data_IF_905276702564
#
_entry.id   IF_905276702564
#
_cell.length_a   1.000
_cell.length_b   1.000
_cell.length_c   1.000
_cell.angle_alpha   90.00
_cell.angle_beta   90.00
_cell.angle_gamma   90.00
#
_symmetry.space_group_name_H-M   'P 1'
#
loop_
_entity.id
_entity.type
_entity.pdbx_description
1 polymer ?
#
# COMPACT_ATOMS: atom_id res chain seq x y z
N UNK A 1 19.11 5.43 -12.27
CA UNK A 1 17.67 6.47 -12.60
C UNK A 1 17.11 5.80 -11.44
N UNK A 2 16.26 6.53 -10.34
CA UNK A 2 15.75 5.63 -9.35
C UNK A 2 13.93 7.14 -9.52
N UNK A 3 13.18 6.66 -10.08
CA UNK A 3 12.21 7.69 -9.78
C UNK A 3 10.91 7.29 -10.66
N UNK A 4 10.23 6.38 -11.56
CA UNK A 4 9.49 5.76 -12.24
C UNK A 4 8.14 5.06 -11.05
N UNK A 5 7.32 4.65 -11.05
CA UNK A 5 5.92 3.72 -10.73
C UNK A 5 6.60 2.45 -11.50
N UNK A 6 6.47 1.14 -10.46
CA UNK A 6 6.91 0.33 -10.77
C UNK A 6 5.84 -0.24 -12.01
N UNK A 7 6.24 -0.96 -13.38
CA UNK A 7 5.03 -1.12 -14.14
C UNK A 7 3.79 -1.54 -13.66
N UNK A 8 4.13 -3.16 -12.90
CA UNK A 8 3.33 -3.76 -12.63
C UNK A 8 2.45 -3.14 -11.95
N UNK A 9 2.42 -1.94 -10.74
CA UNK A 9 1.36 -1.37 -10.12
C UNK A 9 0.94 0.07 -10.59
N UNK A 10 1.30 0.77 -11.59
CA UNK A 10 0.86 1.76 -12.49
C UNK A 10 -0.20 2.04 -12.50
N UNK A 11 -1.04 0.72 -13.09
CA UNK A 11 -2.21 1.23 -13.56
C UNK A 11 -3.50 1.19 -11.88
N UNK A 12 -2.85 0.75 -10.87
CA UNK A 12 -3.81 0.31 -10.11
C UNK A 12 -2.97 2.22 -9.45
N UNK A 13 -1.88 2.92 -9.25
CA UNK A 13 -1.42 4.06 -9.02
C UNK A 13 -2.63 5.29 -9.56
N UNK A 14 -2.57 5.32 -11.01
CA UNK A 14 -3.57 5.92 -11.74
C UNK A 14 -4.93 5.74 -11.66
N UNK A 15 -5.23 4.87 -11.31
CA UNK A 15 -6.49 4.70 -11.36
C UNK A 15 -7.10 4.70 -9.60
N UNK A 16 -6.43 4.64 -8.87
CA UNK A 16 -6.58 5.40 -7.16
C UNK A 16 -6.88 6.83 -7.54
N UNK A 17 -5.43 7.57 -8.52
CA UNK A 17 -5.96 8.83 -8.05
C UNK A 17 -6.90 9.50 -9.13
N UNK A 18 -7.74 8.98 -9.84
CA UNK A 18 -8.53 9.36 -11.40
C UNK A 18 -9.47 9.15 -10.11
N UNK A 19 -9.82 8.09 -9.05
CA UNK A 19 -10.81 8.50 -8.48
C UNK A 19 -10.60 8.93 -7.42
N UNK A 20 -10.07 10.28 -7.19
CA UNK A 20 -9.52 11.11 -6.47
C UNK A 20 -9.24 10.50 -4.78
N UNK A 21 -8.15 9.77 -4.64
CA UNK A 21 -7.58 8.90 -3.63
C UNK A 21 -6.13 9.00 -3.88
N UNK A 22 -5.29 9.90 -3.62
CA UNK A 22 -4.10 10.34 -3.48
C UNK A 22 -3.33 9.48 -2.68
N UNK A 23 -2.30 8.89 -3.86
CA UNK A 23 -1.49 8.50 -3.54
C UNK A 23 -0.09 8.81 -3.27
N UNK A 24 1.21 8.16 -2.44
CA UNK A 24 2.48 9.22 -2.28
C UNK A 24 3.61 8.04 -2.17
N UNK A 25 3.52 6.80 -2.81
CA UNK A 25 4.62 5.78 -2.59
C UNK A 25 3.85 4.36 -3.08
N UNK A 26 4.42 3.81 -4.05
CA UNK A 26 4.15 2.41 -4.38
C UNK A 26 5.63 1.60 -4.61
N UNK A 27 4.62 0.20 -4.52
CA UNK A 27 6.20 -0.67 -5.06
C UNK A 27 4.90 -2.03 -5.42
N UNK A 28 5.56 -2.46 -6.42
CA UNK A 28 4.99 -3.87 -7.49
C UNK A 28 5.18 -5.44 -6.55
N UNK A 29 5.89 -4.91 -5.62
CA UNK A 29 6.67 -6.17 -4.67
C UNK A 29 7.75 -6.97 -5.47
N UNK A 30 9.07 -7.40 -4.76
CA UNK A 30 10.41 -7.93 -5.38
C UNK A 30 10.76 -8.98 -4.75
N UNK A 31 11.23 -9.92 -5.16
CA UNK A 31 11.80 -11.36 -4.48
C UNK A 31 12.98 -11.31 -3.80
N UNK A 32 13.77 -10.02 -4.82
CA UNK A 32 15.46 -10.01 -4.50
C UNK A 32 15.54 -8.79 -3.52
N UNK A 33 14.41 -8.11 -3.59
CA UNK A 33 14.78 -6.75 -2.69
C UNK A 33 12.96 -6.18 -2.17
N UNK A 34 13.14 -4.72 -1.12
CA UNK A 34 12.45 -4.54 -0.80
C UNK A 34 11.25 -4.93 -0.28
N UNK A 35 9.70 -5.19 -0.58
CA UNK A 35 8.87 -5.65 -0.07
C UNK A 35 8.43 -6.61 -0.82
N UNK A 36 7.97 -7.84 -0.13
CA UNK A 36 7.29 -9.05 -0.84
C UNK A 36 6.30 -8.55 -2.12
N UNK A 37 5.47 -8.18 -1.10
CA UNK A 37 4.12 -7.50 -1.84
C UNK A 37 4.23 -6.27 -2.12
N UNK A 38 2.84 -6.08 -3.49
CA UNK A 38 2.36 -5.22 -3.92
C UNK A 38 2.09 -4.24 -2.67
N UNK A 39 2.57 -2.79 -2.72
CA UNK A 39 1.70 -1.80 -1.58
C UNK A 39 1.38 -0.87 -2.37
N UNK A 40 0.37 0.45 -2.06
CA UNK A 40 0.60 1.35 -1.97
C UNK A 40 0.22 2.26 -0.94
N UNK A 41 0.87 3.47 -0.80
CA UNK A 41 0.91 4.49 0.09
C UNK A 41 0.27 5.63 0.18
N UNK A 42 -1.45 6.05 0.48
CA UNK A 42 -2.54 6.72 0.45
C UNK A 42 -2.20 7.59 1.47
N UNK A 43 -1.90 8.85 1.23
CA UNK A 43 -2.25 9.88 2.20
C UNK A 43 -2.59 11.58 1.25
N UNK A 44 -3.57 12.14 1.95
CA UNK A 44 -3.98 13.24 1.70
C UNK A 44 -3.04 14.09 1.18
N UNK A 45 -3.05 15.12 0.45
CA UNK A 45 -2.71 16.26 -0.29
C UNK A 45 -1.86 16.98 0.65
N UNK A 46 -1.16 17.93 0.58
CA UNK A 46 -0.70 19.01 1.06
C UNK A 46 -0.75 19.29 2.77
N UNK A 47 -0.11 17.78 3.39
CA UNK A 47 0.77 18.07 4.52
C UNK A 47 1.04 19.12 5.07
N UNK A 48 0.27 19.56 6.39
CA UNK A 48 0.71 21.09 6.86
C UNK A 48 1.99 20.37 6.95
N UNK A 49 2.97 21.73 6.87
CA UNK A 49 4.66 22.17 7.52
C UNK A 49 4.14 23.10 8.01
N UNK A 50 5.47 22.62 9.49
CA UNK A 50 5.66 24.17 10.32
C UNK A 50 4.65 24.36 11.29
N UNK A 51 3.52 23.31 11.39
CA UNK A 51 2.23 23.68 12.71
C UNK A 51 2.05 22.81 13.45
N UNK A 52 1.82 23.09 14.65
CA UNK A 52 1.96 22.40 15.56
C UNK A 52 0.61 20.91 15.10
N UNK A 53 0.94 19.85 15.75
CA UNK A 53 0.49 18.66 15.71
C UNK A 53 -1.44 18.51 15.77
N UNK A 54 -1.74 19.66 16.54
CA UNK A 54 -2.85 19.97 17.52
C UNK A 54 -3.41 21.21 16.46
N UNK A 55 -2.91 21.68 15.52
CA UNK A 55 -3.82 22.96 14.86
C UNK A 55 -4.81 22.37 14.28
N UNK A 56 -5.72 23.44 13.53
CA UNK A 56 -6.91 23.39 12.90
C UNK A 56 -6.65 22.62 11.68
N UNK A 57 -5.47 23.18 10.70
CA UNK A 57 -4.81 23.07 9.59
C UNK A 57 -4.41 21.59 9.94
N UNK A 58 -3.78 20.61 10.79
CA UNK A 58 -3.15 19.52 11.19
C UNK A 58 -4.27 18.29 11.09
N UNK A 59 -5.15 19.03 11.93
CA UNK A 59 -6.61 18.19 12.05
C UNK A 59 -7.48 17.79 11.05
N UNK A 60 -7.72 18.98 10.36
CA UNK A 60 -8.48 18.81 8.89
C UNK A 60 -7.44 17.66 7.84
N UNK A 61 -6.27 17.66 7.88
CA UNK A 61 -5.46 17.39 6.56
C UNK A 61 -5.84 15.51 7.49
N UNK A 62 -5.69 15.09 8.69
CA UNK A 62 -6.58 13.97 9.15
C UNK A 62 -7.31 13.26 8.91
N UNK A 63 -8.38 14.30 9.28
CA UNK A 63 -9.64 14.21 8.72
C UNK A 63 -9.89 13.65 7.40
N UNK A 64 -8.81 14.62 6.58
CA UNK A 64 -8.97 14.30 4.55
C UNK A 64 -8.43 12.85 4.78
N UNK A 65 -7.32 12.28 5.41
CA UNK A 65 -6.67 11.09 5.47
C UNK A 65 -8.01 9.91 5.84
N UNK A 66 -8.75 10.40 7.12
CA UNK A 66 -9.67 9.63 7.19
C UNK A 66 -11.07 9.16 6.19
N UNK A 67 -11.11 10.52 5.63
CA UNK A 67 -12.02 10.22 4.36
C UNK A 67 -11.38 9.41 3.23
N UNK A 68 -10.41 9.62 2.74
CA UNK A 68 -9.67 8.87 1.70
C UNK A 68 -9.43 7.26 2.38
N UNK A 69 -9.39 6.80 3.80
CA UNK A 69 -9.46 5.70 3.93
C UNK A 69 -10.60 5.03 4.21
N UNK A 70 -11.66 5.50 4.39
CA UNK A 70 -13.65 4.89 4.57
C UNK A 70 -13.89 4.96 2.84
N UNK A 71 -13.05 5.56 2.08
CA UNK A 71 -13.68 5.45 0.35
C UNK A 71 -12.74 4.68 0.10
N UNK A 72 -11.59 4.33 0.43
CA UNK A 72 -10.48 3.22 -0.29
C UNK A 72 -11.07 1.52 0.38
N UNK A 73 -11.83 2.02 2.23
CA UNK A 73 -12.68 0.50 2.06
C UNK A 73 -13.61 -0.10 1.72
N UNK A 74 -14.23 1.35 1.61
CA UNK A 74 -15.83 0.81 0.45
C UNK A 74 -15.53 0.46 -1.01
N UNK A 75 -14.72 0.83 -1.56
CA UNK A 75 -14.02 -0.06 -3.08
C UNK A 75 -13.76 -1.09 -2.87
N UNK A 76 -12.88 -1.49 -1.73
CA UNK A 76 -12.58 -2.76 -1.35
C UNK A 76 -13.64 -3.98 -1.07
N UNK A 77 -14.35 -3.21 -0.21
CA UNK A 77 -15.47 -3.97 0.24
C UNK A 77 -16.40 -4.55 -1.19
N UNK A 78 -16.51 -3.36 -2.04
CA UNK A 78 -17.15 -3.52 -3.45
C UNK A 78 -16.62 -4.44 -4.03
N UNK A 79 -15.00 -4.51 -4.58
CA UNK A 79 -14.50 -5.56 -4.78
C UNK A 79 -14.50 -7.07 -4.44
N UNK A 80 -14.69 -7.20 -3.12
CA UNK A 80 -14.64 -8.38 -2.79
C UNK A 80 -16.39 -8.67 -2.32
N UNK A 81 -17.30 -8.22 -3.13
CA UNK A 81 -18.22 -8.37 -2.43
C UNK A 81 -18.69 -9.60 -2.77
N UNK A 82 -18.34 -10.06 -3.95
CA UNK A 82 -19.04 -11.41 -4.76
C UNK A 82 -17.67 -12.19 -4.89
N UNK A 83 -16.28 -12.17 -4.16
CA UNK A 83 -15.05 -12.48 -4.50
C UNK A 83 -14.61 -13.56 -3.50
N UNK A 84 -14.54 -14.87 -3.73
CA UNK A 84 -13.72 -15.86 -2.77
C UNK A 84 -12.28 -15.53 -3.34
N UNK A 85 -11.56 -15.62 -2.49
CA UNK A 85 -10.41 -14.75 -2.07
C UNK A 85 -9.69 -14.92 -1.05
N UNK A 86 -8.75 -15.68 -0.65
CA UNK A 86 -8.24 -16.30 0.44
C UNK A 86 -7.66 -15.22 1.13
N UNK A 87 -7.88 -14.95 2.64
CA UNK A 87 -7.06 -13.85 3.33
C UNK A 87 -5.54 -13.19 3.02
N UNK A 88 -4.57 -14.13 2.46
CA UNK A 88 -3.24 -14.45 2.24
C UNK A 88 -3.42 -13.45 1.22
N UNK A 89 -4.35 -13.32 0.78
CA UNK A 89 -3.97 -12.83 -0.84
C UNK A 89 -4.96 -11.36 -1.08
N UNK A 90 -5.71 -11.34 -0.18
CA UNK A 90 -6.54 -10.35 0.06
C UNK A 90 -5.48 -8.45 0.15
N UNK A 91 -6.26 -8.11 -0.60
CA UNK A 91 -6.09 -6.58 -0.34
C UNK A 91 -6.30 -5.85 0.70
N UNK A 92 -5.96 -5.32 2.11
CA UNK A 92 -6.12 -4.88 2.93
C UNK A 92 -5.64 -3.41 3.05
N UNK A 93 -6.00 -2.69 4.12
CA UNK A 93 -5.77 -1.61 4.76
C UNK A 93 -4.92 -1.69 6.02
N UNK A 94 -3.62 -1.13 5.97
CA UNK A 94 -3.04 -0.88 6.94
C UNK A 94 -3.07 0.55 7.59
N UNK A 95 -3.47 0.78 8.38
CA UNK A 95 -3.85 2.14 9.52
C UNK A 95 -2.85 2.47 10.30
N UNK A 96 -1.71 1.97 10.35
CA UNK A 96 -0.55 1.82 11.04
C UNK A 96 0.27 2.76 11.08
N UNK A 97 0.41 3.32 9.44
CA UNK A 97 1.40 4.81 9.32
C UNK A 97 0.72 6.33 10.41
N UNK A 98 2.14 6.12 10.76
CA UNK A 98 1.97 7.91 10.92
C UNK A 98 1.52 8.82 10.47
N UNK A 99 1.34 8.38 8.82
CA UNK A 99 0.76 9.68 8.29
C UNK A 99 -0.18 8.54 7.06
N UNK A 100 -1.28 8.78 7.05
CA UNK A 100 -1.66 8.17 5.81
C UNK A 100 -2.00 6.51 6.07
N UNK A 101 -2.51 6.04 5.17
CA UNK A 101 -2.61 4.71 5.38
C UNK A 101 -1.50 3.84 4.15
N UNK A 102 -1.79 2.40 4.11
CA UNK A 102 -1.06 1.79 3.17
C UNK A 102 -1.93 0.76 2.35
N UNK A 103 -2.32 -0.06 1.48
CA UNK A 103 -3.04 -1.02 0.39
C UNK A 103 -1.90 -2.02 0.32
N UNK A 104 -1.82 -3.05 0.99
CA UNK A 104 -1.55 -4.58 0.43
C UNK A 104 -1.83 -5.49 0.11
N UNK A 105 -1.80 -6.29 -0.25
CA UNK A 105 -2.06 -8.06 -0.32
C UNK A 105 -1.44 -8.18 1.13
N UNK A 106 -2.91 -8.83 1.97
CA UNK A 106 -2.58 -9.64 3.18
C UNK A 106 -1.40 -11.02 3.28
N UNK A 107 -1.51 -11.39 4.24
CA UNK A 107 -0.80 -13.02 4.52
C UNK A 107 0.76 -12.80 5.29
N UNK A 108 1.42 -13.66 5.46
CA UNK A 108 2.22 -14.00 6.44
C UNK A 108 3.69 -13.32 5.86
N UNK A 109 3.42 -13.59 4.58
CA UNK A 109 5.14 -13.08 4.02
C UNK A 109 4.90 -11.39 4.13
N UNK A 110 3.72 -10.56 4.12
CA UNK A 110 4.26 -9.23 4.14
C UNK A 110 4.55 -8.83 5.75
N UNK A 111 3.86 -9.91 6.26
CA UNK A 111 3.38 -9.12 7.36
C UNK A 111 5.27 -9.53 8.26
N UNK A 112 5.60 -10.64 8.31
CA UNK A 112 7.00 -10.98 8.93
C UNK A 112 7.71 -10.08 7.84
N UNK A 113 7.08 -9.68 7.01
CA UNK A 113 8.37 -8.24 5.84
C UNK A 113 8.21 -7.45 6.60
N UNK A 114 7.21 -7.01 7.50
CA UNK A 114 6.52 -5.62 8.29
C UNK A 114 7.78 -5.28 9.31
N UNK A 115 7.42 -6.86 10.45
CA UNK A 115 8.42 -7.19 11.30
C UNK A 115 9.68 -7.17 11.22
N UNK A 116 10.47 -7.54 10.48
CA UNK A 116 11.79 -7.47 9.92
C UNK A 116 12.64 -5.93 9.88
N UNK A 117 11.36 -5.20 8.50
CA UNK A 117 11.69 -3.71 8.53
C UNK A 117 11.67 -2.63 9.79
N UNK A 118 10.59 -3.42 11.02
CA UNK A 118 10.41 -2.51 12.23
C UNK A 118 11.88 -2.83 13.40
N UNK A 119 12.05 -3.75 13.15
CA UNK A 119 13.36 -4.24 13.90
C UNK A 119 14.71 -3.87 13.47
N UNK A 120 14.57 -3.58 12.06
CA UNK A 120 15.83 -3.19 11.20
C UNK A 120 15.90 -1.71 11.81
N UNK A 121 14.60 -1.42 11.72
CA UNK A 121 14.77 0.32 11.82
C UNK A 121 14.91 0.80 13.18
N UNK A 122 14.40 -0.28 14.06
CA UNK A 122 14.73 -0.05 15.65
C UNK A 122 16.55 -0.30 15.74
N UNK A 123 16.73 -1.37 15.41
CA UNK A 123 18.50 -1.51 15.38
C UNK A 123 19.67 -0.34 14.73
N UNK A 124 18.95 0.11 13.70
CA UNK A 124 19.50 1.51 13.28
C UNK A 124 19.29 2.44 14.25
N UNK A 125 18.71 2.28 14.71
CA UNK A 125 18.48 3.85 15.51
C UNK A 125 19.06 3.88 17.20
N UNK A 126 19.74 2.43 16.85
CA UNK A 126 20.54 1.80 18.86
C UNK A 126 22.34 2.02 17.99
N UNK A 127 22.26 2.30 16.82
CA UNK A 127 23.42 2.34 15.77
C UNK A 127 24.41 1.23 15.51
N UNK A 128 23.23 0.19 16.18
CA UNK A 128 23.79 -1.40 15.34
C UNK A 128 23.98 -1.25 13.89
N UNK A 129 25.20 -2.66 13.71
CA UNK A 129 25.62 -2.82 12.23
C UNK A 129 24.29 -4.08 11.72
N UNK A 130 23.64 -3.57 10.91
CA UNK A 130 22.79 -4.43 10.15
C UNK A 130 23.40 -5.11 9.35
N UNK A 131 23.44 -6.90 9.85
CA UNK A 131 24.16 -7.57 8.61
C UNK A 131 23.04 -8.21 8.61
N UNK A 132 22.83 -8.86 6.97
CA UNK A 132 21.92 -9.55 6.67
C UNK A 132 20.95 -9.26 5.29
N UNK A 133 20.72 -10.40 4.66
CA UNK A 133 20.02 -10.44 3.56
C UNK A 133 18.96 -11.80 3.85
N UNK A 134 17.69 -11.36 2.34
CA UNK A 134 16.99 -12.40 2.31
C UNK A 134 17.59 -13.91 2.44
N UNK A 135 16.88 -14.69 3.22
CA UNK A 135 17.33 -15.87 3.02
C UNK A 135 16.64 -16.70 1.73
N UNK A 136 17.40 -17.81 1.73
CA UNK A 136 16.85 -18.53 0.35
C UNK A 136 15.59 -19.29 0.49
N UNK A 137 15.39 -19.95 1.97
CA UNK A 137 14.01 -19.95 2.41
C UNK A 137 12.71 -18.65 2.18
N UNK A 138 13.29 -17.65 2.77
CA UNK A 138 12.29 -16.51 2.69
C UNK A 138 12.26 -15.93 1.15
N UNK A 139 13.25 -16.41 -0.03
CA UNK A 139 12.92 -15.79 -1.50
C UNK A 139 12.43 -17.10 -2.13
N UNK A 140 12.20 -18.05 -1.65
CA UNK A 140 10.92 -19.08 -1.75
C UNK A 140 9.69 -18.55 -1.77
N UNK A 141 9.59 -18.67 -0.70
CA UNK A 141 8.12 -17.94 -0.05
C UNK A 141 7.40 -16.78 -1.29
N UNK A 142 8.71 -15.95 -1.68
CA UNK A 142 8.36 -14.85 -2.24
C UNK A 142 7.98 -15.18 -3.55
N UNK A 143 8.74 -16.11 -3.97
CA UNK A 143 8.40 -16.79 -5.48
C UNK A 143 7.52 -16.88 -5.65
N UNK A 144 6.67 -17.87 -4.75
CA UNK A 144 5.68 -18.55 -4.99
C UNK A 144 4.20 -17.69 -4.60
N UNK A 145 4.48 -16.55 -3.72
CA UNK A 145 3.35 -15.91 -3.60
C UNK A 145 2.81 -14.67 -4.16
N UNK A 146 4.31 -14.01 -4.21
CA UNK A 146 4.22 -12.53 -5.22
C UNK A 146 3.71 -12.70 -6.33
N UNK A 147 3.60 -13.56 -7.41
CA UNK A 147 2.14 -13.64 -8.66
C UNK A 147 1.03 -13.77 -8.33
N UNK A 148 0.49 -14.14 -7.60
CA UNK A 148 -0.69 -14.23 -6.64
C UNK A 148 -0.96 -12.77 -6.18
N UNK A 149 -0.35 -12.10 -5.36
CA UNK A 149 -0.47 -10.79 -4.81
C UNK A 149 -0.25 -9.52 -5.75
N UNK A 150 0.26 -9.76 -7.26
CA UNK A 150 0.17 -9.26 -8.15
C UNK A 150 -0.77 -8.77 -9.10
N UNK A 151 -1.24 -10.21 -9.58
CA UNK A 151 -2.65 -10.89 -10.08
C UNK A 151 -3.96 -9.95 -9.11
N UNK A 152 -3.80 -10.00 -7.80
CA UNK A 152 -4.88 -9.99 -7.08
C UNK A 152 -4.59 -8.36 -7.36
N UNK A 153 -3.61 -7.28 -7.39
CA UNK A 153 -3.92 -6.09 -7.16
C UNK A 153 -3.86 -5.74 -8.90
N UNK A 154 -3.39 -6.17 -9.52
CA UNK A 154 -4.02 -5.93 -11.42
C UNK A 154 -5.50 -6.04 -11.39
N UNK A 155 -6.57 -7.09 -10.82
CA UNK A 155 -7.57 -7.39 -10.63
C UNK A 155 -7.96 -6.19 -9.89
N UNK A 156 -7.56 -5.53 -8.80
CA UNK A 156 -8.24 -4.12 -8.21
C UNK A 156 -8.09 -3.66 -8.97
N UNK A 157 -7.02 -2.98 -9.85
CA UNK A 157 -6.44 -2.40 -10.88
C UNK A 157 -7.70 -2.21 -11.94
N UNK A 158 -8.32 -3.12 -12.58
CA UNK A 158 -9.32 -3.08 -13.69
C UNK A 158 -10.47 -2.79 -13.01
N UNK A 159 -11.07 -3.18 -11.44
CA UNK A 159 -12.42 -2.88 -11.24
C UNK A 159 -12.18 -1.30 -10.78
N UNK A 160 -11.14 -0.59 -10.32
CA UNK A 160 -11.22 0.80 -10.38
C UNK A 160 -11.22 1.81 -11.49
N UNK A 161 -10.22 1.27 -12.49
CA UNK A 161 -10.88 1.93 -14.16
C UNK A 161 -12.29 1.93 -14.53
N UNK A 162 -13.09 0.43 -13.89
CA UNK A 162 -14.68 0.27 -14.45
C UNK A 162 -15.27 1.26 -13.08
N UNK A 163 -15.25 1.89 -12.09
CA UNK A 163 -15.85 2.47 -11.34
C UNK A 163 -15.53 3.95 -11.97
N UNK A 164 -13.89 4.44 -12.71
CA UNK A 164 -14.43 5.65 -13.18
C UNK A 164 -15.23 5.91 -14.10
N UNK A 165 -14.43 5.21 -15.03
CA UNK A 165 -16.19 5.22 -15.95
C UNK A 165 -17.46 4.95 -16.47
N UNK A 166 -17.66 4.58 -14.87
CA UNK A 166 -19.01 4.47 -15.30
C UNK A 166 -20.13 5.93 -14.09
N UNK A 167 -18.92 6.53 -13.34
CA UNK A 167 -18.62 8.56 -13.25
C UNK A 167 -19.28 9.27 -13.51
N UNK A 168 -20.34 9.52 -14.04
CA UNK A 168 -20.86 10.41 -15.13
C UNK A 168 -19.81 11.79 -15.10
N UNK A 169 -19.22 12.07 -16.21
CA UNK A 169 -17.87 13.22 -15.99
C UNK A 169 -18.87 14.42 -15.66
N UNK A 170 -18.08 14.98 -14.67
CA UNK A 170 -18.04 16.06 -13.81
C UNK A 170 -17.84 17.39 -14.79
#
# INVERSE_FOLDING_TARGET
EWGGIDEGIQETVSALNALGITTTGSCEGHTDRSAPAPWVKVTASDKPRDVAHDSKAYRNWQLENKRLCEKTLKLLNEFYSNRDVTPDVRIVIDDTAHAGFWIHNGGDVYDRWRELVAETVAKRQRGEEIRGGISAEENERRLQTLPQYQKEMRAFAKFLKGKHSSSPAR
#
